data_IF_808842092235
#
_entry.id   IF_808842092235
#
_cell.length_a   1.000
_cell.length_b   1.000
_cell.length_c   1.000
_cell.angle_alpha   90.00
_cell.angle_beta   90.00
_cell.angle_gamma   90.00
#
_symmetry.space_group_name_H-M   'P 1'
#
loop_
_entity.id
_entity.type
_entity.pdbx_description
1 polymer ?
#
# COMPACT_ATOMS: atom_id res chain seq x y z
N UNK A 1 -24.50 13.96 -14.09
CA UNK A 1 -24.11 12.30 -13.95
C UNK A 1 -22.90 12.09 -14.53
N UNK A 2 -22.12 11.39 -12.96
CA UNK A 2 -20.99 11.04 -12.84
C UNK A 2 -20.83 9.57 -13.79
N UNK A 3 -20.28 9.28 -15.11
CA UNK A 3 -19.95 7.99 -15.17
C UNK A 3 -18.86 7.79 -14.46
N UNK A 4 -19.34 5.91 -14.48
CA UNK A 4 -18.27 5.33 -13.94
C UNK A 4 -17.79 4.18 -14.77
N UNK A 5 -16.49 3.78 -14.88
CA UNK A 5 -16.41 2.37 -15.22
C UNK A 5 -15.74 1.42 -15.00
N UNK A 6 -16.88 0.35 -15.24
CA UNK A 6 -16.45 -1.00 -14.48
C UNK A 6 -16.12 -1.80 -15.33
N UNK A 7 -14.74 -2.22 -14.85
CA UNK A 7 -14.27 -3.68 -15.55
C UNK A 7 -13.80 -5.00 -14.38
N UNK A 8 -14.58 -5.92 -15.25
CA UNK A 8 -14.51 -7.17 -14.24
C UNK A 8 -13.54 -7.74 -15.27
N UNK A 9 -12.57 -8.67 -13.84
CA UNK A 9 -11.69 -9.62 -14.73
C UNK A 9 -12.09 -11.45 -14.33
N UNK A 10 -11.88 -12.13 -13.83
CA UNK A 10 -11.92 -13.24 -13.34
C UNK A 10 -10.21 -14.06 -13.49
N UNK A 11 -10.11 -14.16 -12.26
CA UNK A 11 -8.70 -14.48 -12.22
C UNK A 11 -8.43 -15.95 -11.90
N UNK A 12 -9.46 -16.64 -11.59
CA UNK A 12 -9.97 -18.39 -11.45
C UNK A 12 -11.37 -17.89 -10.91
N UNK A 13 -11.66 -19.48 -10.79
CA UNK A 13 -13.17 -19.77 -10.45
C UNK A 13 -13.31 -19.47 -8.61
N UNK A 14 -12.12 -19.15 -8.06
CA UNK A 14 -12.24 -18.40 -6.68
C UNK A 14 -11.96 -17.29 -6.71
N UNK A 15 -11.90 -16.40 -7.26
CA UNK A 15 -11.36 -14.97 -7.23
C UNK A 15 -11.89 -14.06 -8.54
N UNK A 16 -12.62 -13.19 -8.06
CA UNK A 16 -13.29 -12.73 -9.18
C UNK A 16 -12.82 -10.88 -8.66
N UNK A 17 -12.36 -10.22 -9.72
CA UNK A 17 -11.27 -8.84 -9.15
C UNK A 17 -12.57 -7.87 -10.30
N UNK A 18 -13.45 -6.87 -10.03
CA UNK A 18 -13.70 -5.93 -9.85
C UNK A 18 -13.75 -4.89 -9.96
N UNK A 19 -12.52 -3.72 -11.19
CA UNK A 19 -12.03 -2.12 -11.01
C UNK A 19 -13.32 -0.96 -11.19
N UNK A 20 -13.52 -0.12 -10.51
CA UNK A 20 -14.27 0.83 -10.35
C UNK A 20 -13.81 2.29 -10.24
N UNK A 21 -13.32 2.77 -12.06
CA UNK A 21 -12.53 3.54 -11.88
C UNK A 21 -14.09 4.82 -12.02
N UNK A 22 -13.90 5.76 -11.33
CA UNK A 22 -14.06 7.56 -10.87
C UNK A 22 -13.33 8.22 -11.45
N UNK A 23 -14.10 9.25 -11.47
CA UNK A 23 -13.50 10.41 -11.27
C UNK A 23 -12.52 10.88 -10.02
N UNK A 24 -12.82 10.40 -8.87
CA UNK A 24 -12.31 10.39 -7.20
C UNK A 24 -11.35 9.50 -7.46
N UNK A 25 -10.64 8.90 -8.22
CA UNK A 25 -9.88 7.67 -8.26
C UNK A 25 -10.76 5.98 -8.65
N UNK A 26 -10.04 4.81 -8.67
CA UNK A 26 -9.55 3.40 -8.77
C UNK A 26 -10.63 2.74 -7.41
N UNK A 27 -11.20 2.16 -7.32
CA UNK A 27 -11.49 0.93 -6.25
C UNK A 27 -11.33 -0.15 -7.11
N UNK A 28 -10.70 -1.01 -6.26
CA UNK A 28 -10.44 -2.70 -6.87
C UNK A 28 -11.03 -3.15 -5.52
N UNK A 29 -12.23 -4.06 -5.83
CA UNK A 29 -12.99 -4.64 -5.45
C UNK A 29 -12.31 -6.63 -5.11
N UNK A 30 -11.84 -7.64 -4.88
CA UNK A 30 -11.86 -8.81 -5.15
C UNK A 30 -12.50 -9.38 -3.97
N UNK A 31 -13.44 -10.03 -4.41
CA UNK A 31 -14.08 -10.97 -4.20
C UNK A 31 -13.62 -12.75 -4.59
N UNK A 32 -13.78 -12.91 -3.27
CA UNK A 32 -13.34 -14.76 -3.51
C UNK A 32 -13.77 -15.75 -2.54
N UNK A 33 -14.00 -16.85 -3.03
CA UNK A 33 -14.24 -18.32 -2.15
C UNK A 33 -13.18 -18.73 -1.42
N UNK A 34 -13.03 -18.42 -0.18
CA UNK A 34 -11.90 -19.34 0.88
C UNK A 34 -12.08 -20.77 1.01
N UNK A 35 -10.81 -20.99 0.72
CA UNK A 35 -10.69 -22.27 0.78
C UNK A 35 -11.12 -23.45 2.66
N UNK A 36 -11.66 -24.44 2.76
CA UNK A 36 -12.07 -24.72 3.77
C UNK A 36 -11.27 -25.70 3.97
N UNK A 37 -11.38 -26.23 5.37
CA UNK A 37 -11.01 -27.64 6.25
C UNK A 37 -10.67 -28.46 5.07
N UNK A 38 -11.37 -28.87 4.70
CA UNK A 38 -11.78 -30.06 3.22
C UNK A 38 -10.82 -30.14 2.38
N UNK A 39 -10.25 -28.78 1.90
CA UNK A 39 -9.27 -28.92 1.23
C UNK A 39 -7.89 -29.13 1.64
N UNK A 40 -7.12 -29.89 0.79
CA UNK A 40 -5.45 -30.43 0.85
C UNK A 40 -4.42 -28.92 0.83
N UNK A 41 -3.42 -29.10 1.40
CA UNK A 41 -2.50 -27.74 1.60
C UNK A 41 -1.69 -27.56 0.19
N UNK A 42 -2.35 -28.32 -0.60
CA UNK A 42 -1.48 -28.05 -1.90
C UNK A 42 -2.85 -26.25 -2.76
N UNK A 43 -3.89 -27.24 -2.33
CA UNK A 43 -5.01 -26.67 -3.51
C UNK A 43 -4.76 -24.85 -2.24
N UNK A 44 -4.38 -24.84 -0.84
CA UNK A 44 -4.55 -24.03 0.02
C UNK A 44 -3.47 -22.97 -0.34
N UNK A 45 -2.34 -23.48 -0.70
CA UNK A 45 -1.38 -22.74 -1.10
C UNK A 45 -1.42 -22.23 -2.77
N UNK A 46 -2.04 -22.81 -3.68
CA UNK A 46 -2.45 -22.05 -5.08
C UNK A 46 -2.91 -21.03 -4.95
N UNK A 47 -4.46 -21.14 -4.24
CA UNK A 47 -5.24 -20.52 -3.70
C UNK A 47 -4.48 -18.89 -3.10
N UNK A 48 -4.23 -18.99 -1.88
CA UNK A 48 -3.12 -17.68 -1.72
C UNK A 48 -1.99 -17.21 -2.64
N UNK A 49 -1.46 -17.86 -3.31
CA UNK A 49 -0.36 -17.72 -4.62
C UNK A 49 -1.20 -16.67 -5.82
N UNK A 50 -2.46 -17.49 -6.44
CA UNK A 50 -3.21 -16.66 -7.08
C UNK A 50 -4.48 -15.19 -6.51
N UNK A 51 -4.43 -15.18 -5.27
CA UNK A 51 -4.91 -14.42 -4.07
C UNK A 51 -3.71 -12.75 -4.52
N UNK A 52 -2.46 -13.70 -3.96
CA UNK A 52 -1.11 -12.69 -4.06
C UNK A 52 -1.07 -11.89 -5.65
N UNK A 53 -1.11 -12.42 -6.68
CA UNK A 53 -1.29 -12.45 -8.03
C UNK A 53 -2.19 -10.87 -8.26
N UNK A 54 -3.20 -11.47 -7.46
CA UNK A 54 -4.88 -10.30 -8.16
C UNK A 54 -4.35 -8.97 -6.96
N UNK A 55 -3.76 -9.59 -6.24
CA UNK A 55 -3.53 -8.03 -5.43
C UNK A 55 -1.99 -7.30 -6.14
N UNK A 56 -1.25 -8.12 -6.35
CA UNK A 56 -0.13 -7.02 -6.89
C UNK A 56 -0.30 -6.47 -8.46
N UNK A 57 -1.20 -6.68 -8.96
CA UNK A 57 -1.67 -6.16 -10.49
C UNK A 57 -1.73 -4.87 -10.10
N UNK A 58 -1.98 -4.62 -9.39
CA UNK A 58 -2.00 -3.00 -8.69
C UNK A 58 -0.74 -2.33 -8.36
N UNK A 59 0.38 -2.85 -8.22
CA UNK A 59 1.60 -2.31 -7.92
C UNK A 59 2.43 -1.65 -9.04
N UNK A 60 2.11 -1.35 -10.55
CA UNK A 60 2.57 -0.70 -11.41
C UNK A 60 1.97 0.80 -11.69
N UNK A 61 1.66 1.78 -10.81
CA UNK A 61 3.00 2.78 -11.11
C UNK A 61 2.97 4.03 -10.04
N UNK A 62 3.12 4.17 -8.61
CA UNK A 62 3.34 5.03 -7.89
C UNK A 62 4.65 4.11 -7.48
N UNK A 63 5.87 4.61 -8.93
CA UNK A 63 7.21 4.68 -7.80
C UNK A 63 7.20 6.10 -7.52
N UNK A 64 6.87 6.57 -6.33
CA UNK A 64 6.89 7.32 -5.62
C UNK A 64 8.52 7.16 -4.67
N UNK A 65 9.72 7.25 -5.29
CA UNK A 65 10.97 7.62 -5.32
C UNK A 65 11.16 8.09 -4.73
N UNK A 66 11.05 7.49 -2.70
CA UNK A 66 11.90 8.11 -1.78
C UNK A 66 13.22 7.70 -2.25
N UNK A 67 13.89 8.54 -2.80
CA UNK A 67 15.67 8.11 -3.01
C UNK A 67 15.62 8.81 -1.63
N UNK A 68 15.99 7.49 -0.50
CA UNK A 68 17.43 7.59 0.74
C UNK A 68 18.94 7.81 -0.04
N UNK A 69 19.11 8.89 -0.02
CA UNK A 69 20.52 9.54 -0.28
C UNK A 69 21.40 8.27 0.96
N UNK A 70 22.05 7.20 0.15
CA UNK A 70 23.62 6.58 0.82
C UNK A 70 24.19 7.49 1.96
N UNK A 71 23.46 7.40 3.35
CA UNK A 71 24.95 7.86 4.48
C UNK A 71 24.96 9.18 5.06
N UNK A 72 24.24 9.91 6.03
CA UNK A 72 24.79 10.11 6.93
C UNK A 72 23.35 10.83 7.72
N UNK A 73 23.38 10.48 9.10
CA UNK A 73 23.20 11.03 10.29
C UNK A 73 22.16 12.77 10.18
N UNK A 74 21.17 12.50 11.10
CA UNK A 74 20.69 14.34 11.44
C UNK A 74 20.97 14.36 12.83
N UNK A 75 21.92 14.55 12.79
CA UNK A 75 22.33 15.95 14.45
C UNK A 75 21.39 16.57 14.30
N UNK A 76 20.65 16.77 15.45
CA UNK A 76 20.17 17.93 15.28
C UNK A 76 20.31 18.74 16.24
N UNK A 77 20.41 20.07 15.36
CA UNK A 77 21.10 21.05 16.15
C UNK A 77 19.42 22.07 17.26
N UNK A 78 19.40 21.59 17.56
CA UNK A 78 18.20 22.12 18.18
C UNK A 78 18.70 23.35 19.16
N UNK A 79 19.36 24.28 19.19
CA UNK A 79 20.26 25.72 19.85
C UNK A 79 19.25 26.26 21.02
N UNK A 80 19.45 25.54 22.04
CA UNK A 80 18.76 25.89 23.34
C UNK A 80 19.28 27.32 23.48
N UNK A 81 19.14 28.06 23.93
CA UNK A 81 19.42 29.53 24.45
C UNK A 81 19.28 29.80 25.83
N UNK A 82 20.48 29.33 26.63
CA UNK A 82 20.53 29.50 27.73
C UNK A 82 21.94 29.94 28.36
N UNK A 83 22.03 31.11 27.61
CA UNK A 83 23.41 32.32 28.08
C UNK A 83 23.16 33.28 27.47
N UNK A 84 22.04 34.29 27.70
CA UNK A 84 21.84 35.67 28.12
C UNK A 84 21.97 36.23 29.41
N UNK A 85 22.08 35.49 30.62
CA UNK A 85 21.79 35.98 31.66
C UNK A 85 22.92 35.87 32.88
N UNK A 86 24.12 36.85 32.29
CA UNK A 86 25.20 37.07 33.24
C UNK A 86 25.75 38.18 32.48
N UNK A 87 24.80 39.43 32.44
CA UNK A 87 25.46 40.72 32.25
C UNK A 87 24.47 41.28 32.69
N UNK A 88 23.82 41.22 34.15
CA UNK A 88 23.13 41.98 34.89
C UNK A 88 23.45 41.53 36.99
N UNK A 89 24.33 42.34 37.04
CA UNK A 89 25.25 42.43 38.05
C UNK A 89 26.64 43.08 38.19
N UNK A 90 26.76 44.54 38.05
CA UNK A 90 27.01 45.45 38.76
C UNK A 90 28.76 45.22 38.71
#
# INVERSE_FOLDING_TARGET
MTKYVEKTNIQSERIIVRTIKTRAGQLKIIQVYAPRTIHDDEDVEIFYKELGKALDENKSRDSHVQQEAPGRHPASARKSNTDQISKIAT
#
